data_IF_016905242089
#
_entry.id   IF_016905242089
#
_cell.length_a   1.000
_cell.length_b   1.000
_cell.length_c   1.000
_cell.angle_alpha   90.00
_cell.angle_beta   90.00
_cell.angle_gamma   90.00
#
_symmetry.space_group_name_H-M   'P 1'
#
loop_
_entity.id
_entity.type
_entity.pdbx_description
1 polymer ?
#
# COMPACT_ATOMS: atom_id res chain seq x y z
N UNK A 1 35.94 13.37 -36.72
CA UNK A 1 36.39 12.12 -35.98
C UNK A 1 36.40 12.11 -33.93
N UNK A 2 36.75 13.30 -33.78
CA UNK A 2 36.73 13.71 -32.42
C UNK A 2 35.10 13.86 -31.48
N UNK A 3 34.05 14.51 -32.62
CA UNK A 3 33.12 15.34 -32.43
C UNK A 3 31.79 13.81 -31.98
N UNK A 4 31.63 12.66 -33.09
CA UNK A 4 31.29 11.71 -32.98
C UNK A 4 31.32 10.76 -31.89
N UNK A 5 32.64 10.36 -31.12
CA UNK A 5 32.75 10.09 -30.23
C UNK A 5 32.17 10.31 -28.60
N UNK A 6 32.51 11.71 -28.57
CA UNK A 6 31.27 12.17 -27.82
C UNK A 6 29.82 12.04 -27.39
N UNK A 7 28.98 11.74 -28.67
CA UNK A 7 27.93 11.71 -28.63
C UNK A 7 27.60 10.63 -28.36
N UNK A 8 28.48 9.32 -28.35
CA UNK A 8 27.96 8.49 -28.21
C UNK A 8 28.28 7.78 -26.64
N UNK A 9 28.95 8.59 -25.75
CA UNK A 9 29.53 8.35 -24.76
C UNK A 9 28.00 9.03 -23.66
N UNK A 10 27.22 9.76 -24.18
CA UNK A 10 26.16 10.75 -23.63
C UNK A 10 24.97 10.04 -23.45
N UNK A 11 24.86 9.12 -24.14
CA UNK A 11 23.23 7.88 -24.24
C UNK A 11 23.27 6.77 -22.98
N UNK A 12 24.54 6.43 -22.71
CA UNK A 12 24.51 5.08 -21.91
C UNK A 12 24.27 5.43 -20.35
N UNK A 13 24.53 6.88 -20.12
CA UNK A 13 24.30 7.33 -18.61
C UNK A 13 22.56 7.31 -17.88
N UNK A 14 21.86 6.79 -18.53
CA UNK A 14 20.54 6.99 -18.35
C UNK A 14 19.54 5.81 -18.36
N UNK A 15 20.44 4.77 -17.95
CA UNK A 15 19.71 3.50 -17.39
C UNK A 15 20.19 3.36 -15.86
N UNK A 16 19.57 4.22 -15.09
CA UNK A 16 19.61 4.08 -13.45
C UNK A 16 18.90 2.82 -13.23
N UNK A 17 18.52 1.57 -12.83
CA UNK A 17 17.79 0.76 -12.19
C UNK A 17 16.69 1.93 -11.81
N UNK A 18 15.71 2.44 -12.05
CA UNK A 18 14.34 2.23 -10.87
C UNK A 18 14.69 1.17 -9.65
N UNK A 19 15.43 1.78 -8.72
CA UNK A 19 15.08 1.44 -7.31
C UNK A 19 13.56 1.03 -6.84
N UNK A 20 12.85 0.06 -7.55
CA UNK A 20 11.59 -0.23 -6.80
C UNK A 20 11.61 -0.38 -5.34
N UNK A 21 11.21 0.69 -5.19
CA UNK A 21 10.79 1.13 -3.66
C UNK A 21 10.50 -0.10 -2.68
N UNK A 22 11.18 -0.81 -1.67
CA UNK A 22 10.81 -2.37 -0.83
C UNK A 22 9.14 -1.43 -0.18
N UNK A 23 8.41 -1.77 -1.14
CA UNK A 23 6.97 -1.32 -0.48
C UNK A 23 6.74 -2.16 0.72
N UNK A 24 6.00 -1.86 1.84
CA UNK A 24 5.58 -2.79 3.04
C UNK A 24 4.18 -2.38 3.24
N UNK A 25 3.41 -3.52 1.88
CA UNK A 25 1.74 -2.92 1.72
C UNK A 25 1.09 -3.57 3.12
N UNK A 26 0.07 -3.04 3.43
CA UNK A 26 -0.30 -2.99 4.68
C UNK A 26 -2.82 -3.44 3.90
N UNK A 27 -2.99 -3.86 4.31
CA UNK A 27 -4.43 -4.85 4.17
C UNK A 27 -5.33 -4.61 5.59
N UNK A 28 -6.35 -3.67 6.27
CA UNK A 28 -7.10 -3.13 7.12
C UNK A 28 -8.30 -3.59 6.85
N UNK A 29 -9.66 -4.61 7.04
CA UNK A 29 -10.39 -5.54 7.02
C UNK A 29 -11.34 -4.49 7.58
N UNK A 30 -12.56 -4.30 7.18
CA UNK A 30 -14.01 -3.57 7.79
C UNK A 30 -14.53 -4.84 9.03
N UNK A 31 -15.36 -3.81 9.50
CA UNK A 31 -16.11 -5.22 10.40
C UNK A 31 -17.36 -6.44 9.62
N UNK A 32 -17.13 -7.53 10.45
CA UNK A 32 -17.38 -8.93 9.34
C UNK A 32 -16.80 -9.79 9.51
N UNK A 33 -15.43 -9.62 9.76
CA UNK A 33 -14.21 -10.56 9.29
C UNK A 33 -14.11 -11.00 8.34
N UNK A 34 -12.73 -11.43 8.31
CA UNK A 34 -11.78 -11.45 7.39
C UNK A 34 -12.26 -12.48 6.39
N UNK A 35 -12.67 -13.83 6.72
CA UNK A 35 -13.59 -15.14 5.53
C UNK A 35 -15.53 -14.83 5.61
N UNK A 36 -15.60 -13.69 5.86
CA UNK A 36 -16.71 -13.47 5.55
C UNK A 36 -17.83 -13.59 4.03
N UNK A 37 -17.33 -14.36 3.70
CA UNK A 37 -17.60 -15.25 2.16
C UNK A 37 -18.04 -14.35 1.24
N UNK A 38 -17.39 -12.92 1.25
CA UNK A 38 -18.00 -11.60 0.57
C UNK A 38 -16.87 -10.54 0.35
N UNK A 39 -17.15 -9.32 1.32
CA UNK A 39 -15.99 -8.51 0.32
C UNK A 39 -14.82 -8.83 0.94
N UNK A 40 -14.73 -9.14 2.07
CA UNK A 40 -13.17 -8.92 3.16
C UNK A 40 -12.54 -10.09 2.36
N UNK A 41 -13.56 -11.22 2.30
CA UNK A 41 -12.55 -12.22 1.69
C UNK A 41 -12.12 -12.31 0.45
N UNK A 42 -13.19 -11.31 -0.52
CA UNK A 42 -12.37 -10.55 -1.77
C UNK A 42 -11.22 -9.84 -1.92
N UNK A 43 -11.42 -9.01 -1.00
CA UNK A 43 -9.81 -8.26 -0.72
C UNK A 43 -9.13 -8.83 -0.22
N UNK A 44 -8.97 -9.74 0.58
CA UNK A 44 -7.72 -11.02 0.92
C UNK A 44 -7.65 -11.74 -0.18
N UNK A 45 -8.33 -12.26 -1.20
CA UNK A 45 -8.02 -13.12 -1.97
C UNK A 45 -6.98 -12.17 -3.36
N UNK A 46 -7.62 -10.84 -3.29
CA UNK A 46 -6.88 -10.42 -4.14
C UNK A 46 -5.31 -9.88 -2.97
N UNK A 47 -5.14 -9.69 -2.19
CA UNK A 47 -3.95 -9.26 -1.83
C UNK A 47 -2.76 -10.62 -1.53
N UNK A 48 -3.43 -12.05 -1.68
CA UNK A 48 -2.74 -12.84 -1.50
C UNK A 48 -2.45 -13.31 -3.23
N UNK A 49 -3.04 -13.19 -4.13
CA UNK A 49 -2.52 -13.01 -5.64
C UNK A 49 -1.58 -11.86 -5.77
N UNK A 50 -1.35 -10.69 -4.73
CA UNK A 50 -0.79 -9.73 -4.96
C UNK A 50 0.77 -10.31 -5.13
N UNK A 51 0.64 -10.87 -3.55
CA UNK A 51 1.57 -11.60 -3.26
C UNK A 51 2.60 -12.57 -3.58
N UNK A 52 1.14 -13.84 -4.67
CA UNK A 52 2.04 -14.47 -5.19
C UNK A 52 2.46 -14.12 -6.17
N UNK A 53 1.98 -12.59 -7.25
CA UNK A 53 2.60 -12.52 -8.27
C UNK A 53 3.72 -11.48 -8.12
N UNK A 54 3.77 -11.43 -7.08
CA UNK A 54 5.27 -9.79 -6.87
C UNK A 54 6.13 -10.58 -5.83
N UNK A 55 5.80 -11.54 -5.12
CA UNK A 55 6.54 -11.79 -4.01
C UNK A 55 6.91 -11.30 -2.91
N UNK A 56 5.97 -9.93 -2.94
CA UNK A 56 5.90 -8.93 -1.98
C UNK A 56 5.28 -9.45 -0.81
N UNK A 57 5.63 -9.41 0.49
CA UNK A 57 4.87 -9.84 1.60
C UNK A 57 4.00 -8.29 2.05
N UNK A 58 2.69 -8.52 2.57
CA UNK A 58 1.83 -7.62 3.43
C UNK A 58 1.45 -8.34 4.29
N UNK A 59 1.03 -7.08 5.59
CA UNK A 59 0.60 -7.75 6.77
C UNK A 59 -1.47 -6.74 6.73
N UNK A 60 -2.01 -7.79 7.52
CA UNK A 60 -3.31 -7.36 7.50
C UNK A 60 -3.81 -7.49 9.33
N UNK A 61 -4.94 -6.66 9.56
CA UNK A 61 -5.77 -6.03 10.45
C UNK A 61 -7.22 -6.35 9.96
N UNK A 62 -7.83 -7.19 11.30
CA UNK A 62 -9.14 -6.86 11.05
C UNK A 62 -9.71 -6.05 12.26
N UNK A 63 -10.13 -5.13 12.40
CA UNK A 63 -11.29 -3.88 13.18
C UNK A 63 -12.23 -5.15 14.57
N UNK A 64 -12.32 -4.97 15.48
CA UNK A 64 -12.90 -5.86 16.42
C UNK A 64 -14.16 -4.95 16.34
N UNK A 65 -14.34 -3.71 16.40
CA UNK A 65 -15.13 -2.40 16.66
C UNK A 65 -14.90 -1.03 15.71
N UNK A 66 -15.62 -0.28 15.56
CA UNK A 66 -15.80 1.10 15.07
C UNK A 66 -14.33 2.04 15.50
N UNK A 67 -14.46 2.23 16.80
CA UNK A 67 -13.55 2.82 17.46
C UNK A 67 -11.82 2.35 17.49
N UNK A 68 -11.70 1.40 16.69
CA UNK A 68 -10.38 1.26 16.67
C UNK A 68 -9.77 1.17 15.02
N UNK A 69 -10.26 2.07 14.58
CA UNK A 69 -10.20 2.83 12.84
C UNK A 69 -8.70 3.67 13.18
N UNK A 70 -9.38 4.42 13.66
CA UNK A 70 -8.42 5.77 13.66
C UNK A 70 -7.10 5.11 14.26
N UNK A 71 -7.09 4.62 15.54
CA UNK A 71 -5.65 3.91 15.85
C UNK A 71 -4.43 3.38 15.15
N UNK A 72 -5.79 2.20 14.90
CA UNK A 72 -5.06 1.15 13.06
C UNK A 72 -4.31 1.72 12.58
N UNK A 73 -5.29 3.05 11.87
CA UNK A 73 -4.94 3.45 10.58
C UNK A 73 -3.53 4.25 10.30
N UNK A 74 -3.44 4.82 11.85
CA UNK A 74 -2.51 5.75 12.81
C UNK A 74 -0.81 4.72 12.89
N UNK A 75 -1.54 3.52 13.50
CA UNK A 75 -0.44 2.56 13.86
C UNK A 75 0.46 2.23 12.95
N UNK A 76 0.00 2.01 11.53
CA UNK A 76 0.04 1.18 10.53
C UNK A 76 0.72 1.94 9.82
N UNK A 77 0.42 3.71 9.90
CA UNK A 77 1.23 4.62 9.08
C UNK A 77 2.59 4.61 9.86
N UNK A 78 2.25 4.94 11.34
CA UNK A 78 3.62 5.05 12.20
C UNK A 78 4.62 3.68 11.88
N UNK A 79 4.45 2.49 11.82
CA UNK A 79 5.20 1.61 11.33
C UNK A 79 5.87 1.46 10.12
N UNK A 80 5.74 2.75 9.02
CA UNK A 80 6.18 2.89 7.84
C UNK A 80 5.09 2.09 6.82
N UNK A 81 4.00 1.35 6.87
CA UNK A 81 3.28 0.72 6.16
C UNK A 81 3.23 1.48 4.75
N UNK A 82 3.04 1.00 3.93
CA UNK A 82 3.18 2.08 2.30
C UNK A 82 3.16 1.01 1.20
N UNK A 83 1.85 0.98 0.35
CA UNK A 83 0.07 1.56 0.80
C UNK A 83 -0.33 0.99 1.60
N UNK A 84 -1.06 1.65 1.96
CA UNK A 84 -2.50 1.04 3.32
C UNK A 84 -3.84 0.98 2.34
N UNK A 85 -4.25 -0.34 2.25
CA UNK A 85 -5.68 -0.61 1.73
C UNK A 85 -6.48 -0.59 3.17
N UNK A 86 -7.34 0.13 3.07
CA UNK A 86 -8.47 -0.22 3.89
C UNK A 86 -9.63 -0.99 2.74
N UNK A 87 -9.88 -2.11 3.22
CA UNK A 87 -11.76 -2.35 2.84
C UNK A 87 -13.23 -1.93 3.52
N UNK A 88 -13.83 -1.25 2.92
CA UNK A 88 -15.26 -0.63 3.12
C UNK A 88 -14.75 0.80 3.57
N UNK A 89 -16.19 1.20 2.71
CA UNK A 89 -16.05 2.97 2.75
C UNK A 89 -16.10 3.36 4.65
N UNK A 90 -16.87 2.85 5.20
CA UNK A 90 -16.41 3.05 6.56
C UNK A 90 -15.14 3.40 7.47
N UNK A 91 -14.12 3.54 6.65
CA UNK A 91 -12.80 4.01 7.15
C UNK A 91 -12.70 5.49 6.22
N UNK A 92 -13.34 6.12 6.08
CA UNK A 92 -13.53 7.57 5.32
C UNK A 92 -12.90 8.55 6.75
N UNK A 93 -13.62 8.68 7.48
CA UNK A 93 -13.70 9.53 8.41
C UNK A 93 -12.28 9.35 9.42
N UNK A 94 -12.08 8.10 9.49
CA UNK A 94 -10.37 8.05 10.04
C UNK A 94 -9.28 8.50 8.95
N UNK A 95 -9.32 7.98 7.67
CA UNK A 95 -8.40 8.05 6.74
C UNK A 95 -8.40 10.20 6.56
N UNK A 96 -9.12 10.90 6.75
CA UNK A 96 -9.31 11.93 6.29
C UNK A 96 -8.62 12.87 7.62
N UNK A 97 -8.51 12.05 8.93
CA UNK A 97 -7.41 12.82 9.75
C UNK A 97 -6.10 12.44 9.82
N UNK A 98 -6.41 11.15 9.68
CA UNK A 98 -4.80 10.46 9.53
C UNK A 98 -4.44 10.54 8.46
N UNK A 99 -4.65 11.08 6.98
CA UNK A 99 -3.99 11.02 6.07
C UNK A 99 -2.85 12.58 5.82
N UNK A 100 -3.34 13.43 7.00
CA UNK A 100 -2.76 14.66 6.77
C UNK A 100 -1.46 14.48 7.60
N UNK A 101 -1.68 13.66 8.34
CA UNK A 101 -0.95 13.46 9.28
C UNK A 101 1.15 12.66 8.57
N UNK A 102 0.67 11.62 7.80
CA UNK A 102 1.24 11.01 6.83
C UNK A 102 1.10 10.99 5.01
N UNK A 103 1.60 12.24 4.31
CA UNK A 103 1.40 12.44 3.43
C UNK A 103 2.44 11.54 2.59
N UNK A 104 3.31 11.32 2.83
CA UNK A 104 3.86 9.95 1.96
C UNK A 104 3.62 9.11 1.70
N UNK A 105 2.61 8.68 2.73
CA UNK A 105 1.86 7.19 2.64
C UNK A 105 0.87 7.35 1.44
N UNK A 106 0.71 6.55 0.83
CA UNK A 106 -0.16 5.97 0.15
C UNK A 106 -1.35 5.21 0.48
N UNK A 107 -3.03 5.86 0.79
CA UNK A 107 -3.66 5.34 1.13
C UNK A 107 -4.84 4.89 0.09
N UNK A 108 -5.55 4.01 0.12
CA UNK A 108 -6.60 3.64 -0.78
C UNK A 108 -8.10 2.69 -0.19
N UNK A 109 -8.76 3.48 -0.08
CA UNK A 109 -10.54 2.72 0.35
C UNK A 109 -10.90 2.23 -0.93
N UNK A 110 -11.30 0.33 -0.52
CA UNK A 110 -11.30 -0.44 -1.40
C UNK A 110 -13.10 -0.46 -1.25
N UNK A 111 -14.14 -0.40 -2.25
CA UNK A 111 -15.38 -0.63 -1.51
C UNK A 111 -16.04 -0.75 -2.68
#
# INVERSE_FOLDING_TARGET
MKRIVLGLLAATAMVLPAFAADIQPALLFDLGGKFDKSFNEASYNGAEKFKAETGIAYVEFEVSNATQREQALRRFAEDGRNPIAMAGFSWADALEKIAVEFPETKFAIID
#
